data_IF_085630936725
#
_entry.id   IF_085630936725
#
_cell.length_a   1.000
_cell.length_b   1.000
_cell.length_c   1.000
_cell.angle_alpha   90.00
_cell.angle_beta   90.00
_cell.angle_gamma   90.00
#
_symmetry.space_group_name_H-M   'P 1'
#
loop_
_entity.id
_entity.type
_entity.pdbx_description
1 polymer ?
#
# COMPACT_ATOMS: atom_id res chain seq x y z
N UNK A 1 -9.46 6.16 8.00
CA UNK A 1 -9.96 7.19 7.35
C UNK A 1 -8.79 7.99 6.88
N UNK A 2 -8.91 8.46 5.84
CA UNK A 2 -7.88 8.71 4.83
C UNK A 2 -8.52 9.84 4.45
N UNK A 3 -8.21 11.21 5.19
CA UNK A 3 -8.14 12.38 4.93
C UNK A 3 -6.37 13.24 5.69
N UNK A 4 -5.82 13.98 4.53
CA UNK A 4 -4.95 15.00 5.95
C UNK A 4 -5.47 16.28 5.12
N UNK A 5 -6.00 16.86 6.12
CA UNK A 5 -6.48 18.19 5.73
C UNK A 5 -7.49 18.31 4.30
N UNK A 6 -7.25 18.92 3.60
CA UNK A 6 -7.92 18.48 1.88
C UNK A 6 -7.63 17.75 1.13
N UNK A 7 -6.56 17.73 1.66
CA UNK A 7 -5.85 16.84 0.56
C UNK A 7 -6.37 14.96 0.59
N UNK A 8 -6.36 14.33 -0.55
CA UNK A 8 -6.87 12.76 -0.43
C UNK A 8 -5.32 12.01 -0.35
N UNK A 9 -5.26 11.22 0.02
CA UNK A 9 -4.37 10.14 0.61
C UNK A 9 -4.45 9.01 0.14
N UNK A 10 -3.22 8.17 -0.05
CA UNK A 10 -3.15 6.85 -0.76
C UNK A 10 -2.82 5.95 0.10
N UNK A 11 -3.26 4.78 0.84
CA UNK A 11 -2.87 3.74 1.23
C UNK A 11 -2.49 2.47 0.74
N UNK A 12 -1.57 1.91 0.80
CA UNK A 12 -0.93 0.45 -0.30
C UNK A 12 -0.69 0.06 0.88
N UNK A 13 -1.18 -1.29 0.23
CA UNK A 13 -0.77 -2.42 1.16
C UNK A 13 -0.41 -3.58 0.03
N UNK A 14 1.03 -3.93 0.80
CA UNK A 14 1.43 -5.06 -0.08
C UNK A 14 2.19 -6.18 0.29
N UNK A 15 2.29 -7.36 0.41
CA UNK A 15 3.00 -7.93 0.88
C UNK A 15 3.94 -8.95 0.29
N UNK A 16 4.89 -9.31 1.61
CA UNK A 16 6.40 -9.60 1.24
C UNK A 16 6.29 -10.95 0.91
N UNK A 17 7.56 -11.17 -0.38
CA UNK A 17 7.30 -12.75 -0.48
C UNK A 17 7.99 -13.68 0.96
N UNK A 18 7.57 -14.78 0.75
CA UNK A 18 7.85 -15.71 1.56
C UNK A 18 9.77 -15.99 2.71
N UNK A 19 10.48 -15.44 1.16
CA UNK A 19 11.85 -15.38 1.52
C UNK A 19 12.14 -14.13 2.28
N UNK A 20 11.59 -13.17 2.40
CA UNK A 20 12.42 -11.98 3.59
C UNK A 20 11.92 -11.75 4.14
N UNK A 21 13.10 -11.21 4.97
CA UNK A 21 13.02 -11.14 6.61
C UNK A 21 12.32 -9.87 6.72
N UNK A 22 11.42 -10.13 8.13
CA UNK A 22 10.82 -9.04 8.59
C UNK A 22 11.06 -7.84 9.28
N UNK A 23 12.39 -7.88 8.72
CA UNK A 23 13.85 -6.90 9.63
C UNK A 23 13.43 -6.06 7.96
N UNK A 24 13.69 -6.57 6.74
CA UNK A 24 13.20 -5.21 5.80
C UNK A 24 12.26 -5.28 5.42
N UNK A 25 11.30 -5.81 5.77
CA UNK A 25 9.17 -4.49 5.95
C UNK A 25 9.60 -3.18 5.77
N UNK A 26 9.93 -2.24 6.99
CA UNK A 26 10.24 -1.15 7.19
C UNK A 26 11.28 -0.24 5.82
N UNK A 27 12.35 -1.14 5.42
CA UNK A 27 13.11 -0.88 4.18
C UNK A 27 12.54 -0.49 2.71
N UNK A 28 11.94 -1.82 2.49
CA UNK A 28 11.34 -2.67 2.03
C UNK A 28 9.79 -1.18 1.31
N UNK A 29 9.55 -0.77 2.58
CA UNK A 29 7.53 0.19 2.45
C UNK A 29 8.62 1.09 2.18
N UNK A 30 9.47 1.93 2.71
CA UNK A 30 10.17 3.17 2.05
C UNK A 30 10.86 3.26 1.02
N UNK A 31 11.56 2.05 1.01
CA UNK A 31 11.98 1.95 -1.04
C UNK A 31 10.66 1.92 -1.92
N UNK A 32 9.43 1.29 -1.80
CA UNK A 32 8.58 1.75 -2.52
C UNK A 32 7.44 2.38 -2.82
N UNK A 33 7.30 3.48 -1.07
CA UNK A 33 7.12 4.75 -1.16
C UNK A 33 8.10 5.75 -1.72
N UNK A 34 9.34 5.86 -2.30
CA UNK A 34 10.19 6.21 -3.12
C UNK A 34 9.96 6.30 -4.69
N UNK A 35 10.07 5.05 -4.93
CA UNK A 35 9.37 4.89 -6.41
C UNK A 35 8.39 5.14 -7.04
N UNK A 36 7.29 5.15 -6.41
CA UNK A 36 5.55 5.37 -6.21
C UNK A 36 5.56 7.21 -6.51
N UNK A 37 6.66 7.86 -5.71
CA UNK A 37 6.68 9.03 -5.45
C UNK A 37 7.57 9.39 -6.84
N UNK A 38 8.19 8.96 -7.43
CA UNK A 38 9.47 8.95 -8.71
C UNK A 38 8.55 8.79 -9.97
N UNK A 39 7.95 7.31 -9.47
CA UNK A 39 7.17 7.05 -10.79
C UNK A 39 6.13 7.61 -11.18
N UNK A 40 4.90 8.25 -10.35
CA UNK A 40 3.72 8.51 -10.31
C UNK A 40 3.57 10.23 -9.70
N UNK A 41 4.45 10.62 -8.87
CA UNK A 41 4.38 11.81 -8.89
C UNK A 41 3.59 12.19 -7.30
N UNK A 42 3.43 11.43 -6.80
CA UNK A 42 1.81 11.16 -5.69
C UNK A 42 2.72 10.65 -4.40
N UNK A 43 2.55 10.95 -2.92
CA UNK A 43 3.05 10.84 -1.80
C UNK A 43 2.04 9.67 -1.38
N UNK A 44 2.31 8.60 -0.84
CA UNK A 44 1.61 7.55 -0.81
C UNK A 44 1.66 6.93 0.72
N UNK A 45 1.19 6.66 1.46
CA UNK A 45 1.27 5.90 2.99
C UNK A 45 1.56 3.74 2.55
N UNK A 46 2.43 3.28 2.96
CA UNK A 46 2.44 2.10 2.43
C UNK A 46 2.61 1.19 3.65
N UNK A 47 2.32 -0.47 3.63
CA UNK A 47 2.37 -0.82 4.43
C UNK A 47 2.48 -2.36 3.96
N UNK A 48 3.35 -2.60 4.36
CA UNK A 48 4.11 -4.25 3.87
C UNK A 48 3.71 -5.10 5.22
N UNK A 49 2.89 -6.07 4.47
CA UNK A 49 2.41 -7.04 5.28
C UNK A 49 3.03 -8.56 5.04
N UNK A 50 2.89 -9.47 5.98
CA UNK A 50 3.02 -11.08 5.78
C UNK A 50 2.84 -11.39 4.47
N UNK A 51 3.40 -12.32 3.91
CA UNK A 51 2.35 -13.20 2.55
C UNK A 51 1.72 -13.71 3.48
N UNK A 52 0.13 -14.15 2.45
CA UNK A 52 -1.23 -14.47 2.53
C UNK A 52 -1.45 -13.24 3.61
N UNK A 53 -1.56 -12.41 4.31
CA UNK A 53 -2.31 -11.56 4.51
C UNK A 53 -3.74 -10.74 3.61
N UNK A 54 -3.18 -10.72 2.56
CA UNK A 54 -4.34 -10.14 1.39
C UNK A 54 -4.83 -11.55 0.83
N UNK A 55 -6.90 -10.72 0.73
CA UNK A 55 -7.49 -12.14 0.14
C UNK A 55 -7.13 -12.48 -1.40
N UNK A 56 -6.57 -13.43 -1.42
CA UNK A 56 -6.66 -13.81 -2.92
C UNK A 56 -7.90 -14.03 -3.86
N UNK A 57 -7.49 -13.03 -4.64
CA UNK A 57 -9.00 -13.25 -5.36
C UNK A 57 -9.08 -14.28 -6.22
N UNK A 58 -10.97 -15.20 -5.40
CA UNK A 58 -11.22 -16.26 -6.31
C UNK A 58 -12.06 -15.73 -8.00
N UNK A 59 -11.42 -15.06 -8.55
CA UNK A 59 -11.74 -14.55 -10.04
C UNK A 59 -11.41 -13.37 -10.24
N UNK A 60 -11.92 -12.18 -10.08
CA UNK A 60 -11.80 -10.87 -10.21
C UNK A 60 -10.90 -10.34 -9.91
N UNK A 61 -9.54 -9.66 -9.11
CA UNK A 61 -9.02 -9.05 -8.15
C UNK A 61 -9.48 -7.87 -7.62
N UNK A 62 -10.37 -7.37 -6.85
CA UNK A 62 -10.43 -6.32 -6.18
C UNK A 62 -9.19 -5.60 -5.38
N UNK A 63 -8.38 -4.29 -5.93
CA UNK A 63 -7.00 -4.18 -5.43
C UNK A 63 -7.18 -2.56 -4.81
N UNK A 64 -8.82 -2.16 -5.20
CA UNK A 64 -8.85 -0.36 -4.91
C UNK A 64 -10.04 -0.24 -4.54
N UNK A 65 -9.82 -0.16 -3.31
CA UNK A 65 -10.64 0.50 -2.00
C UNK A 65 -11.07 1.92 -2.06
N UNK A 66 -12.21 3.01 -2.27
CA UNK A 66 -12.20 4.18 -2.19
C UNK A 66 -12.83 4.41 -1.11
N UNK A 67 -12.22 4.41 0.21
CA UNK A 67 -12.64 4.67 1.32
C UNK A 67 -12.44 6.52 1.80
N UNK A 68 -13.13 7.01 0.58
CA UNK A 68 -13.11 8.46 0.61
C UNK A 68 -14.69 8.51 1.32
N UNK A 69 -14.81 9.06 2.58
CA UNK A 69 -16.52 9.80 2.98
C UNK A 69 -16.30 10.58 1.93
N UNK A 70 -17.48 10.34 0.95
CA UNK A 70 -18.40 11.18 0.07
C UNK A 70 -19.17 12.25 1.24
N UNK A 71 -18.59 13.35 1.22
CA UNK A 71 -20.06 14.45 1.54
C UNK A 71 -20.80 14.19 1.28
#
# INVERSE_FOLDING_TARGET
>A
MCKQGHLDTLHIQAEMRKDTNDVMAHQLAGQLKAQIKTMVGISVTVDVLPEGSLPRSEGKAQRVFDIRKSA
#
